data_IF_945851766219
#
_entry.id   IF_945851766219
#
_cell.length_a   1.000
_cell.length_b   1.000
_cell.length_c   1.000
_cell.angle_alpha   90.00
_cell.angle_beta   90.00
_cell.angle_gamma   90.00
#
_symmetry.space_group_name_H-M   'P 1'
#
loop_
_entity.id
_entity.type
_entity.pdbx_description
1 polymer ?
#
# COMPACT_ATOMS: atom_id res chain seq x y z
N UNK A 1 -11.13 21.71 5.29
CA UNK A 1 -12.05 22.63 6.59
C UNK A 1 -11.56 22.51 7.82
N UNK A 2 -11.60 21.54 8.08
CA UNK A 2 -11.36 20.96 9.69
C UNK A 2 -10.49 21.30 10.42
N UNK A 3 -8.99 21.19 9.55
CA UNK A 3 -7.56 21.05 9.74
C UNK A 3 -7.48 22.97 9.69
N UNK A 4 -8.09 23.72 8.61
CA UNK A 4 -7.83 24.83 7.99
C UNK A 4 -8.61 25.94 9.52
N UNK A 5 -9.87 25.41 10.04
CA UNK A 5 -9.93 26.17 10.75
C UNK A 5 -9.48 26.37 11.96
N UNK A 6 -8.11 25.07 12.07
CA UNK A 6 -8.00 25.56 13.33
C UNK A 6 -6.18 26.49 13.48
N UNK A 7 -6.58 26.71 14.59
CA UNK A 7 -4.62 27.41 14.41
C UNK A 7 -3.98 26.70 14.50
N UNK A 8 -2.96 26.74 13.73
CA UNK A 8 -1.74 25.85 13.63
C UNK A 8 -0.74 25.48 15.00
N UNK A 9 -0.83 26.21 15.96
CA UNK A 9 -0.05 25.49 17.42
C UNK A 9 -1.34 24.96 17.66
N UNK A 10 -2.36 25.38 17.67
CA UNK A 10 -3.69 24.21 18.17
C UNK A 10 -4.01 23.08 17.50
N UNK A 11 -3.58 23.05 16.15
CA UNK A 11 -3.58 21.63 14.79
C UNK A 11 -2.57 20.89 15.54
N UNK A 12 -1.26 21.56 15.66
CA UNK A 12 -0.32 20.10 15.84
C UNK A 12 -0.42 19.53 17.26
N UNK A 13 -0.92 20.41 18.63
CA UNK A 13 -0.65 20.00 19.67
C UNK A 13 -2.28 18.25 20.07
N UNK A 14 -2.79 18.62 19.31
CA UNK A 14 -4.05 17.91 18.84
C UNK A 14 -3.85 16.53 18.44
N UNK A 15 -3.32 17.17 17.04
CA UNK A 15 -2.61 15.84 16.18
C UNK A 15 -1.48 14.88 17.17
N UNK A 16 -0.59 15.69 17.90
CA UNK A 16 0.13 14.68 18.67
C UNK A 16 -0.34 13.85 19.57
N UNK A 17 -1.58 14.56 20.14
CA UNK A 17 -2.48 13.72 21.13
C UNK A 17 -3.12 12.77 20.75
N UNK A 18 -3.82 12.64 19.56
CA UNK A 18 -4.53 11.31 18.83
C UNK A 18 -3.72 10.42 18.08
N UNK A 19 -2.67 11.24 17.50
CA UNK A 19 -0.95 10.25 17.22
C UNK A 19 -0.90 9.20 18.60
N UNK A 20 -0.54 9.25 19.58
CA UNK A 20 -0.13 8.89 21.06
C UNK A 20 -1.27 8.37 21.07
N UNK A 21 -2.66 8.55 21.32
CA UNK A 21 -3.69 7.98 21.50
C UNK A 21 -3.74 6.52 20.52
N UNK A 22 -3.92 6.70 19.32
CA UNK A 22 -3.93 5.84 18.29
C UNK A 22 -2.87 4.41 18.54
N UNK A 23 -1.22 4.83 18.94
CA UNK A 23 -0.27 4.44 18.93
C UNK A 23 -0.55 3.77 20.68
N UNK A 24 -1.10 4.38 21.71
CA UNK A 24 -1.18 3.31 22.50
C UNK A 24 -1.88 2.57 22.95
N UNK A 25 -2.87 2.47 22.19
CA UNK A 25 -3.99 1.81 22.01
C UNK A 25 -4.17 0.70 20.97
N UNK A 26 -3.43 0.51 20.12
CA UNK A 26 -2.79 -0.46 19.15
C UNK A 26 -2.36 -0.47 20.07
N UNK A 27 -1.13 -0.76 20.71
CA UNK A 27 0.21 -1.37 21.56
C UNK A 27 -0.75 -2.19 22.38
N UNK A 28 -1.61 -1.50 23.29
CA UNK A 28 -2.85 -2.35 24.19
C UNK A 28 -3.88 -3.59 23.70
N UNK A 29 -4.05 -3.36 22.74
CA UNK A 29 -4.82 -4.16 21.54
C UNK A 29 -3.91 -5.11 21.51
N UNK A 30 -2.98 -5.21 20.57
CA UNK A 30 -2.13 -5.93 20.27
C UNK A 30 -1.16 -6.95 21.38
N UNK A 31 -1.21 -6.31 22.97
CA UNK A 31 -1.08 -7.51 24.14
C UNK A 31 -1.77 -8.29 24.48
N UNK A 32 -3.34 -7.56 24.00
CA UNK A 32 -4.29 -8.47 24.93
C UNK A 32 -4.71 -9.31 23.66
N UNK A 33 -4.52 -9.38 22.57
CA UNK A 33 -4.83 -10.27 21.43
C UNK A 33 -4.12 -11.18 21.67
N UNK A 34 -2.40 -11.32 21.78
CA UNK A 34 -1.15 -12.10 22.00
C UNK A 34 -2.01 -12.68 23.31
N UNK A 35 -1.90 -12.02 23.94
CA UNK A 35 -2.47 -12.98 25.38
C UNK A 35 -3.66 -14.11 25.38
N UNK A 36 -4.42 -13.45 24.37
CA UNK A 36 -6.18 -14.30 24.40
C UNK A 36 -5.66 -15.40 23.16
N UNK A 37 -4.95 -15.31 22.35
CA UNK A 37 -4.53 -16.05 21.14
C UNK A 37 -3.33 -17.19 22.12
N UNK A 38 -2.66 -16.78 22.90
CA UNK A 38 -1.56 -18.26 23.42
C UNK A 38 -2.46 -18.51 24.85
N UNK A 39 -3.40 -18.11 25.02
CA UNK A 39 -3.97 -18.74 26.40
C UNK A 39 -5.56 -19.44 25.52
N UNK A 40 -6.06 -19.11 24.52
CA UNK A 40 -6.95 -19.83 23.82
C UNK A 40 -6.38 -21.03 23.30
N UNK A 41 -5.15 -21.16 22.84
CA UNK A 41 -4.94 -22.05 21.53
C UNK A 41 -5.54 -22.57 20.60
N UNK A 42 -6.73 -21.53 19.85
CA UNK A 42 -7.05 -21.85 18.57
C UNK A 42 -6.41 -22.98 17.81
N UNK A 43 -7.00 -24.00 17.21
CA UNK A 43 -5.85 -24.37 15.92
C UNK A 43 -5.16 -25.96 16.69
N UNK A 44 -4.63 -25.68 17.80
CA UNK A 44 -4.16 -27.29 18.72
C UNK A 44 -4.92 -29.00 18.11
N UNK A 45 -5.83 -28.84 17.57
CA UNK A 45 -6.64 -29.83 17.37
C UNK A 45 -6.97 -30.27 16.05
N UNK A 46 -5.92 -29.21 15.20
CA UNK A 46 -6.51 -29.31 13.32
C UNK A 46 -5.31 -29.82 13.04
N UNK A 47 -5.58 -31.18 12.17
CA UNK A 47 -4.78 -31.89 11.48
C UNK A 47 -4.63 -30.98 10.64
N UNK A 48 -2.68 -30.62 10.14
CA UNK A 48 -2.40 -29.68 9.07
C UNK A 48 -2.97 -30.35 7.24
N UNK A 49 -3.04 -31.88 7.48
CA UNK A 49 -4.02 -32.30 6.13
C UNK A 49 -5.21 -31.97 5.98
N UNK A 50 -6.24 -31.40 6.89
CA UNK A 50 -7.73 -31.23 6.80
C UNK A 50 -7.80 -29.59 6.53
N UNK A 51 -6.53 -29.01 5.96
CA UNK A 51 -6.77 -27.22 5.95
C UNK A 51 -6.46 -27.52 4.28
N UNK A 52 -7.48 -27.46 3.49
CA UNK A 52 -7.49 -26.92 2.60
C UNK A 52 -6.95 -25.22 2.50
N UNK A 53 -5.17 -25.35 1.61
CA UNK A 53 -5.24 -24.08 1.23
C UNK A 53 -5.61 -23.70 -0.07
N UNK A 54 -6.24 -22.94 0.10
CA UNK A 54 -7.21 -22.75 -1.01
C UNK A 54 -5.98 -21.14 -1.21
N UNK A 55 -5.06 -21.37 -2.67
CA UNK A 55 -4.81 -20.18 -3.45
C UNK A 55 -3.06 -19.85 -3.74
N UNK A 56 -2.62 -19.58 -4.50
CA UNK A 56 -0.89 -18.97 -4.86
C UNK A 56 -1.14 -17.49 -3.68
N UNK A 57 -0.74 -17.12 -2.70
CA UNK A 57 -0.23 -16.17 -2.26
C UNK A 57 0.74 -15.58 -2.71
N UNK A 58 0.42 -13.82 -3.66
CA UNK A 58 1.58 -13.12 -4.06
C UNK A 58 2.99 -13.37 -3.15
N UNK A 59 3.78 -13.69 -3.56
CA UNK A 59 4.72 -13.31 -2.98
C UNK A 59 5.26 -11.87 -2.53
N UNK A 60 4.76 -11.27 -1.52
CA UNK A 60 5.11 -10.14 -1.22
C UNK A 60 6.05 -9.92 -0.13
N UNK A 61 7.38 -9.04 -0.22
CA UNK A 61 7.93 -8.28 0.61
C UNK A 61 7.81 -7.36 1.81
N UNK A 62 7.73 -7.40 2.95
CA UNK A 62 7.38 -6.33 4.23
C UNK A 62 8.22 -5.17 3.81
N UNK A 63 9.45 -5.25 2.48
CA UNK A 63 10.04 -3.83 2.74
C UNK A 63 8.87 -3.67 1.13
N UNK A 64 8.67 -4.54 0.17
CA UNK A 64 8.03 -3.60 -0.57
C UNK A 64 6.44 -3.07 -0.36
N UNK A 65 5.76 -3.81 0.05
CA UNK A 65 4.78 -3.04 1.04
C UNK A 65 5.11 -1.82 1.81
N UNK A 66 6.01 -1.64 2.81
CA UNK A 66 6.35 -0.36 3.64
C UNK A 66 6.34 0.66 2.55
N UNK A 67 7.30 0.01 1.36
CA UNK A 67 7.95 1.48 0.17
C UNK A 67 6.32 1.77 -0.45
N UNK A 68 5.37 0.51 -0.56
CA UNK A 68 3.78 1.29 -0.95
C UNK A 68 3.40 1.91 -0.56
N UNK A 69 3.45 1.45 1.00
CA UNK A 69 2.94 2.31 1.61
C UNK A 69 3.51 3.83 1.24
N UNK A 70 4.90 4.18 1.87
CA UNK A 70 5.31 5.70 1.54
C UNK A 70 4.91 6.26 0.05
N UNK A 71 4.78 5.33 -0.87
CA UNK A 71 3.96 5.71 -2.21
C UNK A 71 2.99 6.11 -2.67
N UNK A 72 2.38 5.53 -1.33
CA UNK A 72 0.64 5.76 -1.29
C UNK A 72 0.35 7.30 -0.72
N UNK A 73 0.92 7.35 0.01
CA UNK A 73 1.25 8.50 0.94
C UNK A 73 1.21 9.85 -0.12
N UNK A 74 2.31 9.93 -0.96
CA UNK A 74 2.20 10.51 -1.88
C UNK A 74 2.18 10.37 -3.28
N UNK A 75 0.78 10.97 -3.75
CA UNK A 75 0.15 9.72 -5.14
C UNK A 75 0.74 11.15 -6.00
N UNK A 76 1.40 10.21 -7.77
CA UNK A 76 1.75 10.99 -8.00
C UNK A 76 0.71 11.76 -9.06
N UNK A 77 -0.72 11.45 -9.02
CA UNK A 77 -1.92 12.19 -9.01
C UNK A 77 -2.48 12.02 -8.38
N UNK A 78 -3.57 13.09 -8.16
CA UNK A 78 -4.88 12.88 -7.36
C UNK A 78 -5.84 12.72 -7.67
N UNK A 79 -6.58 13.16 -9.45
CA UNK A 79 -7.52 12.40 -9.98
C UNK A 79 -7.26 10.86 -10.13
N UNK A 80 -5.89 10.55 -10.32
CA UNK A 80 -6.09 9.27 -10.27
C UNK A 80 -6.17 8.38 -8.76
N UNK A 81 -5.46 9.27 -7.91
CA UNK A 81 -5.60 8.59 -6.01
C UNK A 81 -7.26 8.38 -5.89
N UNK A 82 -8.16 9.31 -6.72
CA UNK A 82 -9.79 8.78 -6.35
C UNK A 82 -10.02 7.26 -6.98
N UNK A 83 -9.33 6.63 -7.69
CA UNK A 83 -10.02 5.11 -8.01
C UNK A 83 -8.93 4.08 -8.25
N UNK A 84 -7.37 4.38 -7.98
CA UNK A 84 -6.32 3.58 -7.97
C UNK A 84 -5.43 3.78 -7.20
N UNK A 85 -4.74 2.96 -6.49
CA UNK A 85 -3.78 2.90 -5.90
C UNK A 85 -2.31 2.13 -6.33
N UNK A 86 -1.00 2.60 -5.70
CA UNK A 86 0.23 1.72 -5.88
C UNK A 86 0.03 0.85 -5.76
N UNK A 87 1.25 -0.43 -6.33
CA UNK A 87 1.39 -1.50 -5.73
C UNK A 87 2.66 -2.34 -6.31
N UNK A 88 3.41 -2.83 -6.03
CA UNK A 88 4.97 -3.15 -6.15
C UNK A 88 4.57 -4.44 -6.70
N UNK A 89 4.63 -5.04 -7.62
CA UNK A 89 4.34 -6.52 -8.15
C UNK A 89 5.83 -7.25 -8.58
N UNK A 90 6.54 -8.05 -8.17
CA UNK A 90 7.40 -8.85 -8.76
C UNK A 90 7.32 -9.42 -10.27
N UNK A 91 7.72 -9.18 -11.36
CA UNK A 91 7.80 -10.32 -12.08
C UNK A 91 9.42 -10.74 -12.45
N UNK A 92 9.25 -12.12 -12.76
CA UNK A 92 10.38 -12.73 -13.13
C UNK A 92 10.87 -12.48 -14.80
N UNK A 93 11.85 -12.26 -14.45
CA UNK A 93 12.53 -11.95 -15.62
C UNK A 93 12.86 -13.04 -16.15
N UNK A 94 12.30 -13.16 -17.52
CA UNK A 94 12.94 -14.25 -18.42
C UNK A 94 13.76 -13.97 -19.39
N UNK A 95 15.03 -14.63 -19.07
CA UNK A 95 16.14 -14.18 -19.69
C UNK A 95 16.11 -14.04 -21.54
N UNK A 96 15.76 -13.38 -22.05
CA UNK A 96 15.58 -13.44 -23.75
C UNK A 96 16.85 -13.94 -23.96
N UNK A 97 17.30 -14.73 -24.52
CA UNK A 97 18.23 -15.33 -25.44
C UNK A 97 18.54 -14.34 -26.18
N UNK A 98 19.17 -13.61 -25.92
CA UNK A 98 19.88 -12.49 -26.80
C UNK A 98 20.38 -13.68 -28.07
N UNK A 99 20.65 -13.17 -29.41
CA UNK A 99 20.73 -13.64 -30.58
C UNK A 99 22.36 -13.44 -30.64
N UNK A 100 23.05 -14.17 -31.35
CA UNK A 100 24.37 -13.78 -32.78
C UNK A 100 25.30 -14.16 -31.58
N UNK A 101 25.67 -15.67 -31.26
CA UNK A 101 27.06 -16.28 -32.31
C UNK A 101 26.79 -17.04 -33.31
N UNK A 102 26.95 -16.47 -34.43
CA UNK A 102 27.49 -17.58 -35.82
C UNK A 102 29.02 -18.16 -35.30
N UNK A 103 28.97 -19.28 -34.79
CA UNK A 103 29.65 -20.12 -34.80
C UNK A 103 29.37 -21.57 -35.14
N UNK A 104 30.39 -21.52 -36.47
CA UNK A 104 30.27 -22.57 -37.92
C UNK A 104 29.64 -24.07 -36.98
N UNK A 105 28.51 -24.35 -37.59
CA UNK A 105 28.57 -25.69 -37.06
C UNK A 105 29.31 -27.00 -37.56
N UNK A 106 30.42 -27.25 -36.66
CA UNK A 106 30.85 -28.60 -36.41
C UNK A 106 30.06 -30.12 -36.23
N UNK A 107 29.37 -30.26 -37.00
CA UNK A 107 28.49 -31.33 -36.85
C UNK A 107 29.41 -32.95 -36.58
N UNK A 108 29.74 -33.05 -35.04
CA UNK A 108 30.15 -34.14 -34.98
C UNK A 108 29.44 -35.06 -34.01
N UNK A 109 28.44 -35.85 -34.12
CA UNK A 109 27.70 -36.73 -33.46
C UNK A 109 28.83 -37.37 -32.16
N UNK A 110 28.47 -37.51 -31.06
CA UNK A 110 27.97 -38.77 -29.97
C UNK A 110 27.71 -37.89 -28.77
N UNK A 111 26.71 -38.12 -27.92
CA UNK A 111 26.84 -38.45 -26.16
C UNK A 111 26.66 -37.11 -25.74
N UNK A 112 25.41 -36.31 -25.92
CA UNK A 112 25.02 -35.49 -24.59
C UNK A 112 23.96 -35.84 -24.51
N UNK A 113 23.20 -37.43 -23.62
CA UNK A 113 22.16 -37.94 -23.84
C UNK A 113 21.49 -37.55 -21.88
N UNK A 114 22.29 -37.13 -21.33
CA UNK A 114 22.18 -36.47 -19.70
C UNK A 114 22.96 -35.77 -18.85
N UNK A 115 22.95 -34.57 -19.39
CA UNK A 115 23.22 -33.25 -18.90
C UNK A 115 22.13 -32.15 -18.91
N UNK A 116 20.96 -32.72 -18.16
CA UNK A 116 19.75 -31.98 -17.59
C UNK A 116 20.79 -31.06 -16.30
N UNK A 117 22.59 -30.42 -16.95
CA UNK A 117 22.44 -29.22 -15.97
C UNK A 117 21.50 -28.53 -15.77
N UNK A 118 20.55 -29.22 -14.21
CA UNK A 118 19.41 -27.98 -13.55
C UNK A 118 20.88 -27.32 -13.14
N UNK A 119 20.47 -26.23 -13.99
CA UNK A 119 21.01 -24.85 -13.38
C UNK A 119 20.25 -24.33 -12.40
N UNK A 120 20.81 -24.13 -11.46
CA UNK A 120 20.20 -23.48 -10.10
C UNK A 120 20.39 -22.08 -11.01
N UNK A 121 19.35 -21.54 -11.94
CA UNK A 121 19.44 -20.03 -12.31
C UNK A 121 18.97 -19.52 -11.40
N UNK A 122 19.09 -18.84 -10.55
CA UNK A 122 18.70 -17.84 -9.69
C UNK A 122 17.66 -16.87 -10.32
N UNK A 123 16.42 -17.00 -10.26
CA UNK A 123 14.89 -16.48 -11.00
C UNK A 123 15.47 -15.12 -10.41
N UNK A 124 15.80 -14.36 -11.26
CA UNK A 124 15.81 -12.60 -11.45
C UNK A 124 14.29 -12.03 -11.33
N UNK A 125 14.25 -11.55 -10.53
CA UNK A 125 12.79 -11.12 -10.26
C UNK A 125 13.17 -8.99 -10.69
N UNK A 126 12.21 -8.90 -11.05
CA UNK A 126 12.43 -7.14 -11.73
C UNK A 126 11.16 -7.28 -10.99
N UNK A 127 11.33 -5.67 -9.72
CA UNK A 127 10.05 -4.95 -9.09
C UNK A 127 9.47 -3.62 -10.57
N UNK A 128 7.73 -4.44 -10.45
CA UNK A 128 7.54 -3.41 -11.20
C UNK A 128 6.49 -2.43 -10.24
N UNK A 129 6.11 -1.31 -10.53
CA UNK A 129 5.14 -0.63 -9.88
C UNK A 129 3.95 -0.63 -10.80
N UNK A 130 2.72 -1.09 -10.21
CA UNK A 130 1.51 -1.28 -11.31
C UNK A 130 0.48 -0.67 -9.70
N UNK A 131 -0.90 0.44 -10.62
CA UNK A 131 -1.38 0.73 -10.43
C UNK A 131 -2.94 -0.42 -10.14
N UNK A 132 -3.29 -0.50 -9.63
CA UNK A 132 -4.74 -1.14 -9.09
C UNK A 132 -5.95 -0.71 -8.65
N UNK A 133 -6.72 -1.08 -8.80
CA UNK A 133 -7.95 -0.57 -9.09
C UNK A 133 -8.16 -0.36 -7.57
N UNK A 134 -8.88 0.50 -6.95
CA UNK A 134 -9.05 0.78 -5.69
C UNK A 134 -8.96 2.45 -4.83
N UNK A 135 -9.49 2.56 -3.92
CA UNK A 135 -9.32 4.39 -3.72
C UNK A 135 -8.19 4.63 -2.94
N UNK A 136 -7.00 5.25 -3.28
CA UNK A 136 -6.00 5.94 -2.41
C UNK A 136 -6.25 6.71 -1.22
N UNK A 137 -7.15 6.03 -0.19
CA UNK A 137 -7.14 6.96 1.30
C UNK A 137 -6.73 8.32 2.00
N UNK A 138 -5.04 6.66 1.86
CA UNK A 138 -4.18 7.36 2.79
C UNK A 138 -3.22 8.63 1.92
N UNK A 139 -3.18 8.79 0.59
CA UNK A 139 -2.45 9.84 -0.55
C UNK A 139 -3.65 11.05 -0.20
N UNK A 140 -4.95 10.61 -0.15
CA UNK A 140 -6.30 11.70 -0.38
C UNK A 140 -6.27 12.55 0.80
N UNK A 141 -6.00 11.62 2.18
CA UNK A 141 -5.78 12.00 3.83
C UNK A 141 -4.35 13.16 3.52
N UNK A 142 -3.34 12.63 3.50
CA UNK A 142 -2.45 13.59 3.60
C UNK A 142 -2.26 14.61 2.57
N UNK A 143 -2.80 14.71 1.39
CA UNK A 143 -2.83 15.76 0.67
C UNK A 143 -3.88 16.60 1.72
N UNK A 144 -5.17 16.61 1.66
CA UNK A 144 -6.31 17.07 2.37
C UNK A 144 -5.50 18.13 3.21
N UNK A 145 -4.75 17.11 4.47
CA UNK A 145 -4.18 17.65 5.50
C UNK A 145 -3.24 18.77 5.17
N UNK A 146 -2.07 18.30 4.12
CA UNK A 146 -1.21 19.58 3.92
C UNK A 146 -2.06 20.90 3.69
N UNK A 147 -2.92 20.22 1.97
CA UNK A 147 -3.71 21.29 1.89
C UNK A 147 -4.88 22.47 2.72
N UNK A 148 -5.08 21.34 3.42
CA UNK A 148 -5.70 22.18 4.32
C UNK A 148 -4.99 23.03 5.51
N UNK A 149 -3.90 22.59 6.04
CA UNK A 149 -2.72 23.75 7.10
C UNK A 149 -2.50 24.89 5.44
N UNK A 150 -2.19 24.53 4.36
CA UNK A 150 -1.57 25.75 3.70
C UNK A 150 -2.82 27.00 3.87
N UNK A 151 -4.34 26.22 2.97
CA UNK A 151 -4.90 27.32 3.16
C UNK A 151 -5.45 28.51 4.57
N UNK A 152 -5.39 27.42 5.45
CA UNK A 152 -5.64 28.02 6.50
C UNK A 152 -4.26 28.81 6.99
N UNK A 153 -3.05 29.08 6.84
CA UNK A 153 -1.99 29.82 6.88
C UNK A 153 -2.03 30.99 5.87
N UNK A 154 -3.24 31.18 4.64
CA UNK A 154 -3.16 32.15 3.07
C UNK A 154 -4.02 33.16 4.08
N UNK A 155 -4.51 33.10 5.42
CA UNK A 155 -5.52 34.53 5.63
C UNK A 155 -6.66 34.57 4.74
N UNK A 156 -6.81 35.88 4.79
CA UNK A 156 -8.44 36.04 3.89
C UNK A 156 -8.10 35.89 2.68
N UNK A 157 -7.39 35.56 1.68
CA UNK A 157 -7.13 35.05 0.39
C UNK A 157 -7.53 33.36 0.54
N UNK A 158 -7.06 32.80 1.66
CA UNK A 158 -7.74 31.35 1.36
C UNK A 158 -9.08 31.50 2.56
N UNK A 159 -9.66 32.37 2.72
CA UNK A 159 -10.76 32.04 2.97
C UNK A 159 -12.23 32.24 2.04
N UNK A 160 -11.87 32.31 0.84
CA UNK A 160 -12.70 32.02 -0.23
C UNK A 160 -12.94 30.15 -0.06
N UNK A 161 -11.89 29.37 -0.44
CA UNK A 161 -11.69 28.25 -0.31
C UNK A 161 -12.39 27.62 0.88
N UNK A 162 -11.70 28.08 1.69
CA UNK A 162 -12.27 27.53 3.13
C UNK A 162 -14.12 27.31 3.20
N UNK A 163 -14.65 28.60 2.54
CA UNK A 163 -16.08 28.70 2.84
C UNK A 163 -16.52 27.66 1.63
N UNK A 164 -15.79 27.45 0.60
CA UNK A 164 -16.24 26.60 -0.07
C UNK A 164 -16.60 25.13 -0.16
N UNK A 165 -15.13 24.62 0.62
CA UNK A 165 -15.27 23.57 1.58
C UNK A 165 -16.43 23.09 2.39
N UNK A 166 -16.53 24.14 3.41
CA UNK A 166 -17.49 24.40 4.20
C UNK A 166 -18.53 23.86 3.84
N UNK A 167 -19.22 24.73 2.81
CA UNK A 167 -20.53 24.62 2.15
C UNK A 167 -20.56 23.06 1.27
N UNK A 168 -19.75 22.32 0.75
CA UNK A 168 -19.13 20.99 0.11
C UNK A 168 -19.60 20.17 1.34
N UNK A 169 -19.26 20.59 2.57
CA UNK A 169 -18.93 19.21 3.76
C UNK A 169 -20.36 19.46 3.87
N UNK A 170 -21.12 20.86 4.01
CA UNK A 170 -22.33 20.32 4.80
C UNK A 170 -23.48 19.99 3.59
N UNK A 171 -23.56 20.01 2.45
CA UNK A 171 -24.17 19.56 1.27
C UNK A 171 -23.94 17.79 1.22
N UNK A 172 -22.47 17.67 1.66
CA UNK A 172 -22.30 16.00 1.48
C UNK A 172 -22.68 15.48 2.51
N UNK A 173 -22.70 16.25 4.16
CA UNK A 173 -23.85 15.84 5.05
C UNK A 173 -25.27 15.66 5.04
N UNK A 174 -25.47 16.19 4.28
CA UNK A 174 -27.15 16.57 4.22
C UNK A 174 -27.61 15.11 2.95
N UNK A 175 -26.44 14.60 2.10
CA UNK A 175 -26.70 13.44 0.82
C UNK A 175 -26.50 12.24 1.82
N UNK A 176 -25.71 12.34 2.89
CA UNK A 176 -25.27 10.86 3.80
C UNK A 176 -26.75 10.79 4.78
N UNK A 177 -27.28 12.02 5.28
CA UNK A 177 -28.22 11.98 5.97
C UNK A 177 -29.52 11.05 4.54
N UNK A 178 -29.74 11.29 3.64
CA UNK A 178 -30.95 11.11 3.17
C UNK A 178 -30.92 9.36 3.00
N UNK A 179 -29.59 9.03 2.39
CA UNK A 179 -29.18 7.30 2.04
C UNK A 179 -29.60 6.64 3.52
N UNK A 180 -28.96 7.47 5.04
CA UNK A 180 -29.03 6.49 6.14
C UNK A 180 -30.89 6.68 6.73
#
# INVERSE_FOLDING_TARGET
>A
TGIAALDSSVSGKIGLRAIVYYFCTTVIAVILGIVLVVSIKPGVSQNADDIDRTGSTPEVTTVDALLDLIKNMFPENLVQACFQQYKTKREEVVPTKDPDKNGTIEKNNTLDLFATEQQNKTKEFKLVGVYTDGVNVLGLIVFCIVFGIVIGKMGEKGQVLVDFFNALNDATMQIVQIIM
#
